data_IF_163634033478
#
_entry.id   IF_163634033478
#
_cell.length_a   1.000
_cell.length_b   1.000
_cell.length_c   1.000
_cell.angle_alpha   90.00
_cell.angle_beta   90.00
_cell.angle_gamma   90.00
#
_symmetry.space_group_name_H-M   'P 1'
#
loop_
_entity.id
_entity.type
_entity.pdbx_description
1 polymer ?
#
# COMPACT_ATOMS: atom_id res chain seq x y z
N UNK A 1 11.52 25.30 18.86
CA UNK A 1 11.48 23.72 18.25
C UNK A 1 10.58 23.11 19.21
N UNK A 2 9.54 23.09 18.97
CA UNK A 2 8.22 22.22 19.45
C UNK A 2 9.02 20.60 19.10
N UNK A 3 9.68 19.75 20.12
CA UNK A 3 9.37 18.46 20.49
C UNK A 3 7.99 17.98 20.34
N UNK A 4 7.65 17.60 19.19
CA UNK A 4 5.90 16.60 19.75
C UNK A 4 6.24 15.30 19.92
N UNK A 5 6.33 15.11 21.36
CA UNK A 5 6.21 14.06 21.96
C UNK A 5 5.43 13.20 21.81
N UNK A 6 4.52 13.18 20.65
CA UNK A 6 3.29 12.34 21.10
C UNK A 6 3.21 11.89 19.36
N UNK A 7 4.33 11.92 18.67
CA UNK A 7 4.59 11.13 17.14
C UNK A 7 4.24 9.81 17.89
N UNK A 8 3.64 8.87 16.78
CA UNK A 8 3.43 7.79 17.74
C UNK A 8 4.54 6.89 16.59
N UNK A 9 5.09 5.64 16.67
CA UNK A 9 5.82 5.11 16.23
C UNK A 9 5.12 4.90 14.74
N UNK A 10 5.64 4.74 13.83
CA UNK A 10 5.29 4.19 12.40
C UNK A 10 5.85 3.06 12.21
N UNK A 11 5.01 1.26 12.08
CA UNK A 11 5.36 0.28 11.59
C UNK A 11 5.60 0.05 10.01
N UNK A 12 6.73 0.20 9.44
CA UNK A 12 6.86 -0.29 7.67
C UNK A 12 6.91 -1.74 7.69
N UNK A 13 6.07 -2.03 6.60
CA UNK A 13 6.31 -3.67 6.41
C UNK A 13 7.85 -3.69 5.72
N UNK A 14 7.90 -3.18 5.17
CA UNK A 14 9.49 -3.12 4.48
C UNK A 14 10.02 -1.52 4.23
N UNK A 15 11.13 -1.60 5.12
CA UNK A 15 11.72 -0.33 4.21
C UNK A 15 13.67 -0.81 4.69
N UNK A 16 14.31 0.16 3.64
CA UNK A 16 15.26 -0.52 2.96
C UNK A 16 16.25 1.16 2.68
N UNK A 17 17.53 0.71 2.59
CA UNK A 17 18.69 1.72 1.95
C UNK A 17 18.71 1.64 0.40
N UNK A 18 18.24 2.04 -0.89
CA UNK A 18 18.42 1.48 -1.89
C UNK A 18 19.94 2.64 -2.16
N UNK A 19 20.83 2.46 -3.47
CA UNK A 19 21.60 3.17 -4.14
C UNK A 19 21.28 2.62 -6.09
N UNK A 20 20.76 3.87 -6.06
CA UNK A 20 20.62 3.63 -8.01
C UNK A 20 21.68 4.53 -8.48
N UNK A 21 22.00 3.99 -9.85
CA UNK A 21 22.92 4.74 -10.70
C UNK A 21 22.64 5.94 -11.20
N UNK A 22 23.10 7.02 -11.13
CA UNK A 22 22.78 8.20 -11.75
C UNK A 22 22.30 8.10 -12.83
N UNK A 23 21.50 8.55 -13.42
CA UNK A 23 21.52 8.64 -14.99
C UNK A 23 22.33 9.34 -16.04
N UNK A 24 22.13 8.08 -17.26
CA UNK A 24 23.34 7.92 -17.82
C UNK A 24 23.19 9.80 -18.68
N UNK A 25 24.42 10.25 -18.03
CA UNK A 25 24.59 11.63 -18.72
C UNK A 25 25.38 12.75 -18.30
N UNK A 26 26.59 12.25 -17.37
CA UNK A 26 27.86 12.42 -16.75
C UNK A 26 28.70 11.35 -16.56
N UNK A 27 29.70 11.36 -17.52
CA UNK A 27 30.99 10.58 -17.68
C UNK A 27 31.82 10.83 -16.93
N UNK A 28 31.78 11.58 -15.25
CA UNK A 28 33.03 12.18 -14.75
C UNK A 28 32.16 11.85 -13.08
N UNK A 29 31.53 11.24 -12.91
CA UNK A 29 31.57 10.75 -11.00
C UNK A 29 30.70 9.88 -10.78
N UNK A 30 30.50 8.38 -10.68
CA UNK A 30 29.79 7.44 -10.10
C UNK A 30 28.82 8.34 -9.09
N UNK A 31 28.03 9.42 -9.71
CA UNK A 31 26.90 9.63 -8.19
C UNK A 31 26.17 8.60 -7.81
N UNK A 32 26.78 8.08 -6.94
CA UNK A 32 25.61 7.18 -5.76
C UNK A 32 24.55 8.11 -5.37
N UNK A 33 23.20 7.82 -6.20
CA UNK A 33 21.94 8.32 -5.33
C UNK A 33 21.82 7.24 -4.52
N UNK A 34 21.74 7.38 -3.33
CA UNK A 34 20.97 6.92 -2.09
C UNK A 34 19.59 7.42 -1.49
N UNK A 35 18.76 6.28 -1.82
CA UNK A 35 17.47 6.50 -1.62
C UNK A 35 17.09 5.70 -0.46
N UNK A 36 15.24 6.18 0.49
CA UNK A 36 15.21 5.57 1.78
C UNK A 36 14.13 4.78 0.83
N UNK A 37 13.67 3.78 0.85
CA UNK A 37 12.72 3.30 0.25
C UNK A 37 12.14 2.62 1.09
N UNK A 38 10.18 2.71 1.69
CA UNK A 38 9.34 2.09 2.25
C UNK A 38 8.19 1.29 1.01
N UNK A 39 7.95 0.03 0.92
CA UNK A 39 7.36 -0.78 0.81
C UNK A 39 6.26 -1.41 1.13
N UNK A 40 5.07 -1.03 0.64
CA UNK A 40 3.63 -1.66 1.60
C UNK A 40 2.63 -2.31 1.01
N UNK A 41 2.61 -4.02 1.54
CA UNK A 41 1.54 -3.90 0.72
C UNK A 41 -0.15 -4.00 1.27
N UNK A 42 -1.08 -3.84 0.73
CA UNK A 42 -2.41 -3.53 0.94
C UNK A 42 -3.26 -3.95 0.52
N UNK A 43 -4.60 -4.24 0.79
CA UNK A 43 -5.41 -5.74 0.18
C UNK A 43 -6.46 -4.33 -0.48
N UNK A 44 -7.24 -3.19 0.03
CA UNK A 44 -7.65 -2.80 0.33
C UNK A 44 -7.28 -0.61 -0.48
N UNK A 45 -7.81 -0.63 -1.67
CA UNK A 45 -7.46 0.91 -1.85
C UNK A 45 -7.88 1.94 -1.14
N UNK A 46 -9.15 1.68 -0.28
CA UNK A 46 -9.80 2.73 0.65
C UNK A 46 -9.97 1.99 2.01
N UNK A 47 -9.20 1.77 2.99
CA UNK A 47 -9.47 1.16 4.26
C UNK A 47 -10.33 2.05 5.10
N UNK A 48 -10.85 2.78 4.84
CA UNK A 48 -11.30 4.10 5.17
C UNK A 48 -10.89 5.22 5.52
N UNK A 49 -9.62 5.71 4.93
CA UNK A 49 -9.14 6.82 4.32
C UNK A 49 -8.51 6.51 3.38
N UNK A 50 -8.22 7.97 2.88
CA UNK A 50 -7.41 8.07 1.38
C UNK A 50 -5.96 7.15 1.47
N UNK A 51 -5.63 6.14 0.91
CA UNK A 51 -4.53 5.47 1.46
C UNK A 51 -2.89 6.46 0.84
N UNK A 52 -3.27 7.61 -0.63
CA UNK A 52 -1.95 8.68 -0.65
C UNK A 52 -2.23 9.56 0.25
N UNK A 53 -3.10 9.82 1.15
CA UNK A 53 -2.54 10.41 2.15
C UNK A 53 -1.88 10.02 3.59
N UNK A 54 -1.98 8.86 3.66
CA UNK A 54 -0.83 7.93 4.60
C UNK A 54 0.05 7.80 4.17
N UNK A 55 0.14 7.95 2.71
CA UNK A 55 1.64 7.26 1.90
C UNK A 55 2.32 8.65 1.89
N UNK A 56 1.69 9.70 2.21
CA UNK A 56 2.53 11.28 1.71
C UNK A 56 3.10 11.20 3.24
N UNK A 57 2.14 11.04 4.48
CA UNK A 57 2.59 10.93 5.73
C UNK A 57 3.76 10.15 5.85
N UNK A 58 4.13 9.20 5.45
CA UNK A 58 4.95 8.31 5.89
C UNK A 58 5.85 8.93 5.21
N UNK A 59 6.29 9.31 3.66
CA UNK A 59 7.63 9.85 3.45
C UNK A 59 7.69 11.18 4.06
N UNK A 60 6.51 12.05 4.53
CA UNK A 60 7.14 13.14 5.45
C UNK A 60 7.53 12.70 6.73
N UNK A 61 7.14 11.41 7.50
CA UNK A 61 8.00 11.27 8.35
C UNK A 61 9.52 10.20 8.41
N UNK A 62 9.56 9.65 7.12
CA UNK A 62 10.58 9.53 6.66
C UNK A 62 11.97 10.37 6.66
N UNK A 63 11.15 11.54 6.02
CA UNK A 63 12.43 12.55 5.62
C UNK A 63 12.76 13.50 6.86
N UNK A 64 11.72 13.32 7.89
CA UNK A 64 11.74 13.74 9.53
C UNK A 64 13.14 12.84 10.22
N UNK A 65 12.70 11.93 9.82
CA UNK A 65 13.41 10.50 10.65
C UNK A 65 15.21 11.00 10.01
N UNK A 66 15.72 11.81 9.18
CA UNK A 66 16.69 11.60 8.72
C UNK A 66 17.60 12.71 9.72
N UNK A 67 16.74 13.51 10.35
CA UNK A 67 17.45 14.81 11.28
C UNK A 67 17.85 13.46 12.84
N UNK A 68 19.55 13.84 12.81
CA UNK A 68 20.20 13.44 13.65
C UNK A 68 21.05 12.39 12.82
N UNK A 69 20.76 11.09 12.32
CA UNK A 69 21.48 9.88 11.81
C UNK A 69 22.16 10.67 10.53
N UNK A 70 21.34 11.53 9.55
CA UNK A 70 22.07 12.00 8.54
C UNK A 70 22.38 12.92 8.26
N UNK A 71 21.65 13.93 8.85
CA UNK A 71 21.97 15.60 8.89
C UNK A 71 21.70 16.17 10.07
N UNK A 72 22.50 17.00 11.05
CA UNK A 72 22.10 18.21 12.14
C UNK A 72 22.28 19.33 11.72
N UNK A 73 21.74 20.24 12.73
CA UNK A 73 21.94 21.56 12.63
C UNK A 73 21.05 22.20 10.82
N UNK A 74 21.67 22.74 10.29
CA UNK A 74 21.61 22.98 8.90
C UNK A 74 22.22 22.60 7.52
N UNK A 75 22.81 21.28 7.43
CA UNK A 75 23.01 20.56 6.54
C UNK A 75 21.82 19.94 5.79
N UNK A 76 21.02 20.57 5.90
CA UNK A 76 19.66 20.13 4.60
C UNK A 76 20.00 19.58 3.79
N UNK A 77 21.33 20.09 2.77
CA UNK A 77 21.74 19.30 1.90
C UNK A 77 22.14 17.80 1.75
N UNK A 78 21.94 17.43 2.52
CA UNK A 78 22.14 15.92 3.27
C UNK A 78 21.20 15.19 2.84
N UNK A 79 19.94 15.60 2.95
CA UNK A 79 18.33 15.07 2.97
C UNK A 79 18.59 13.92 1.62
N UNK A 80 17.86 13.24 1.65
CA UNK A 80 17.96 11.62 0.76
C UNK A 80 16.47 11.64 0.33
N UNK A 81 16.20 11.85 -0.57
CA UNK A 81 14.99 10.96 -1.10
C UNK A 81 14.44 10.17 -0.83
N UNK A 82 13.23 9.74 -0.60
CA UNK A 82 12.19 9.18 0.18
C UNK A 82 11.51 8.68 -1.05
N UNK A 83 10.84 7.43 -0.72
CA UNK A 83 10.21 6.29 -1.47
C UNK A 83 9.20 6.40 -0.72
N UNK A 84 7.97 5.86 -0.97
CA UNK A 84 7.10 5.16 -0.32
C UNK A 84 6.05 4.52 -1.43
N UNK A 85 6.33 3.70 -1.66
CA UNK A 85 5.49 2.52 -2.39
C UNK A 85 4.65 1.34 -2.12
N UNK A 86 3.30 1.35 -2.40
CA UNK A 86 1.96 1.16 -2.20
C UNK A 86 1.53 -0.18 -3.27
N UNK A 87 1.66 -1.09 -2.93
CA UNK A 87 1.20 -2.29 -3.57
C UNK A 87 0.15 -2.44 -2.98
N UNK A 88 -1.56 -2.16 -4.31
CA UNK A 88 -2.54 -2.08 -3.69
C UNK A 88 -3.21 -3.71 -4.71
N UNK A 89 -3.64 -4.98 -3.91
CA UNK A 89 -4.75 -5.84 -4.70
C UNK A 89 -5.34 -6.24 -4.91
N UNK A 90 -6.41 -5.41 -4.19
CA UNK A 90 -8.16 -5.20 -4.30
C UNK A 90 -8.52 -3.24 -4.56
N UNK A 91 -8.04 -2.74 -5.76
CA UNK A 91 -8.29 -1.48 -5.93
C UNK A 91 -9.85 -1.34 -6.38
N UNK A 92 -10.27 -0.16 -6.46
CA UNK A 92 -11.48 -0.25 -7.47
C UNK A 92 -11.16 -0.75 -8.20
N UNK A 93 -12.48 -0.42 -9.25
CA UNK A 93 -12.36 -0.75 -10.35
C UNK A 93 -11.87 0.44 -11.54
N UNK A 94 -11.77 1.59 -10.99
CA UNK A 94 -11.15 2.62 -11.44
C UNK A 94 -9.58 2.77 -11.33
N UNK A 95 -8.89 1.98 -10.79
CA UNK A 95 -7.67 2.48 -10.22
C UNK A 95 -6.60 0.95 -10.76
N UNK A 96 -8.06 -0.28 -11.20
CA UNK A 96 -7.45 -1.55 -11.85
C UNK A 96 -6.45 -0.89 -13.00
N UNK A 97 -5.42 -1.82 -12.75
CA UNK A 97 -3.83 -2.02 -13.64
C UNK A 97 -3.48 -0.55 -13.99
N UNK A 98 -3.15 0.39 -12.81
CA UNK A 98 -2.56 1.53 -12.82
C UNK A 98 -1.62 1.32 -11.91
N UNK A 99 -0.45 2.20 -12.50
CA UNK A 99 0.79 2.47 -11.83
C UNK A 99 0.83 4.36 -11.63
N UNK A 100 0.65 5.05 -10.64
CA UNK A 100 0.70 6.58 -10.45
C UNK A 100 1.78 6.61 -9.52
N UNK A 101 2.75 8.21 -9.73
CA UNK A 101 3.48 8.40 -9.04
C UNK A 101 3.02 9.53 -8.69
N UNK A 102 3.32 10.08 -7.22
CA UNK A 102 2.65 11.03 -6.32
C UNK A 102 4.19 12.23 -6.28
N UNK A 103 4.78 13.13 -6.65
CA UNK A 103 6.05 14.31 -6.48
C UNK A 103 5.99 15.00 -6.39
N UNK A 104 6.65 16.00 -5.76
CA UNK A 104 6.77 17.29 -5.67
C UNK A 104 7.50 18.03 -7.00
N UNK A 105 6.81 19.21 -7.72
CA UNK A 105 7.00 19.59 -8.86
C UNK A 105 6.82 21.24 -8.56
N UNK A 106 7.83 22.03 -8.62
CA UNK A 106 7.68 23.51 -9.37
C UNK A 106 6.47 23.58 -10.06
N UNK A 107 5.69 24.61 -10.01
CA UNK A 107 4.93 25.55 -10.24
C UNK A 107 5.29 27.10 -10.54
N UNK A 108 5.98 27.95 -11.53
CA UNK A 108 6.33 29.23 -11.81
C UNK A 108 5.33 29.95 -11.95
N UNK A 109 5.17 30.73 -10.61
CA UNK A 109 3.93 31.86 -10.69
C UNK A 109 4.55 33.39 -11.21
N UNK A 110 5.50 33.31 -10.98
CA UNK A 110 6.52 34.47 -11.28
C UNK A 110 7.38 34.42 -11.72
N UNK A 111 8.25 34.99 -12.89
CA UNK A 111 9.80 35.06 -13.29
C UNK A 111 10.00 33.46 -13.58
N UNK A 112 11.56 33.41 -13.96
CA UNK A 112 11.93 31.87 -14.57
C UNK A 112 13.03 31.29 -14.03
N UNK A 113 13.09 31.61 -12.52
CA UNK A 113 13.95 31.26 -11.58
C UNK A 113 13.91 29.81 -12.03
N UNK A 114 15.24 28.88 -12.17
CA UNK A 114 15.17 27.30 -12.09
C UNK A 114 16.10 26.77 -11.13
N UNK A 115 15.25 25.99 -10.36
CA UNK A 115 15.45 25.32 -9.20
C UNK A 115 16.60 23.80 -9.46
N UNK A 116 17.75 23.35 -8.61
CA UNK A 116 17.64 21.69 -9.28
C UNK A 116 16.87 21.07 -8.66
N UNK A 117 16.53 19.51 -9.75
CA UNK A 117 15.37 18.78 -8.85
C UNK A 117 15.75 18.24 -7.60
N UNK A 118 17.22 18.14 -7.31
CA UNK A 118 18.18 17.06 -6.52
C UNK A 118 17.03 18.20 -4.93
N UNK A 119 16.95 19.32 -5.06
CA UNK A 119 16.73 20.21 -3.84
C UNK A 119 15.37 20.39 -3.77
N UNK A 120 14.46 19.77 -4.14
CA UNK A 120 12.88 19.90 -4.28
C UNK A 120 12.34 18.57 -4.29
N UNK A 121 12.53 17.35 -5.13
CA UNK A 121 12.33 16.11 -5.85
C UNK A 121 12.40 15.44 -4.30
N UNK A 122 12.19 15.59 -3.20
CA UNK A 122 12.90 14.92 -2.42
C UNK A 122 11.74 13.65 -1.40
N UNK A 123 10.84 13.71 -2.13
CA UNK A 123 9.63 12.64 -2.24
C UNK A 123 8.83 12.01 -2.86
N UNK A 124 8.68 10.60 -2.96
CA UNK A 124 7.62 10.30 -4.19
C UNK A 124 6.96 8.73 -3.69
N UNK A 125 5.82 9.02 -3.87
CA UNK A 125 4.45 7.92 -3.81
C UNK A 125 4.76 7.58 -4.82
N UNK A 126 4.42 6.05 -4.45
CA UNK A 126 4.26 5.53 -6.11
C UNK A 126 2.99 4.20 -5.37
N UNK A 127 1.97 4.22 -6.10
CA UNK A 127 0.84 3.43 -6.57
C UNK A 127 0.88 2.45 -7.24
N UNK A 128 1.09 1.16 -7.22
CA UNK A 128 0.67 -0.09 -7.79
C UNK A 128 -0.57 -0.87 -7.65
N UNK A 129 -1.31 -0.93 -8.30
CA UNK A 129 -2.85 -0.96 -8.56
C UNK A 129 -2.74 -2.07 -9.48
N UNK A 130 -2.99 -3.50 -8.88
CA UNK A 130 -3.23 -4.97 -9.41
C UNK A 130 -5.22 -4.48 -9.72
N UNK A 131 -5.08 -5.43 -11.23
CA UNK A 131 -6.08 -6.14 -11.49
C UNK A 131 -6.75 -7.07 -10.93
N UNK A 132 -7.93 -7.59 -11.93
CA UNK A 132 -8.33 -8.85 -11.53
C UNK A 132 -7.34 -10.23 -12.57
N UNK A 133 -7.23 -10.80 -11.56
CA UNK A 133 -6.10 -12.02 -11.79
C UNK A 133 -6.14 -12.83 -13.60
N UNK A 134 -5.68 -13.10 -14.60
CA UNK A 134 -6.33 -12.85 -15.64
C UNK A 134 -6.75 -12.31 -16.76
N UNK A 135 -7.35 -11.10 -16.92
CA UNK A 135 -7.35 -9.97 -17.50
C UNK A 135 -6.21 -9.62 -17.99
N UNK A 136 -5.54 -9.91 -18.90
CA UNK A 136 -3.95 -9.53 -20.20
C UNK A 136 -4.23 -8.27 -20.68
N UNK A 137 -4.64 -7.52 -19.96
CA UNK A 137 -4.67 -5.91 -20.32
C UNK A 137 -3.62 -5.37 -20.05
N UNK A 138 -2.40 -5.72 -18.88
CA UNK A 138 -1.82 -5.29 -18.37
C UNK A 138 0.05 -5.74 -18.49
N UNK A 139 1.42 -4.79 -18.86
CA UNK A 139 2.54 -5.53 -18.85
C UNK A 139 3.59 -4.86 -18.04
N UNK A 140 4.52 -4.78 -18.20
CA UNK A 140 5.75 -4.83 -17.63
C UNK A 140 5.80 -4.61 -15.82
N UNK A 141 5.85 -4.13 -14.70
CA UNK A 141 6.21 -4.18 -13.51
C UNK A 141 4.63 -4.70 -12.74
N UNK A 142 3.14 -4.16 -13.29
CA UNK A 142 2.36 -4.39 -13.00
C UNK A 142 1.80 -5.97 -13.03
N UNK A 143 1.83 -6.20 -14.44
CA UNK A 143 2.48 -8.08 -14.80
C UNK A 143 2.96 -8.66 -13.80
N UNK A 144 4.46 -7.95 -13.13
CA UNK A 144 5.13 -8.91 -12.28
C UNK A 144 4.73 -9.29 -10.68
N UNK A 145 3.94 -8.15 -10.69
CA UNK A 145 3.59 -8.02 -9.41
C UNK A 145 2.68 -8.60 -9.20
N UNK A 146 1.50 -8.67 -9.77
CA UNK A 146 0.45 -9.39 -9.98
C UNK A 146 0.57 -10.85 -10.05
N UNK A 147 1.59 -11.73 -10.83
CA UNK A 147 2.12 -12.85 -10.72
C UNK A 147 2.66 -13.54 -9.49
N UNK A 148 2.99 -12.58 -9.21
CA UNK A 148 4.12 -12.69 -7.59
C UNK A 148 3.10 -12.48 -6.81
N UNK A 149 2.19 -11.83 -6.65
CA UNK A 149 1.19 -11.63 -5.53
C UNK A 149 0.05 -12.19 -6.12
N UNK A 150 -0.26 -12.44 -6.72
CA UNK A 150 -1.28 -13.46 -7.14
C UNK A 150 -1.95 -14.52 -6.05
N UNK A 151 -3.04 -14.38 -5.43
CA UNK A 151 -3.33 -15.98 -5.03
C UNK A 151 -3.96 -16.53 -5.59
N UNK A 152 -4.52 -16.44 -7.09
CA UNK A 152 -5.33 -17.75 -7.91
C UNK A 152 -3.88 -18.76 -8.97
N UNK A 153 -3.13 -17.88 -9.14
CA UNK A 153 -2.34 -18.65 -10.05
C UNK A 153 -1.14 -19.50 -9.23
N UNK A 154 -1.48 -20.39 -9.86
CA UNK A 154 -0.48 -22.09 -9.40
C UNK A 154 0.89 -21.40 -9.26
N UNK A 155 1.64 -21.93 -8.24
CA UNK A 155 3.50 -21.53 -8.18
C UNK A 155 4.32 -22.46 -9.48
N UNK A 156 3.62 -23.29 -10.07
CA UNK A 156 4.39 -23.64 -11.15
C UNK A 156 4.04 -22.67 -12.29
N UNK A 157 2.94 -22.25 -12.64
CA UNK A 157 2.11 -21.50 -13.90
C UNK A 157 3.00 -20.03 -13.56
N UNK A 158 3.43 -19.24 -11.94
CA UNK A 158 4.19 -18.45 -11.58
C UNK A 158 5.71 -18.50 -11.86
N UNK A 159 6.26 -19.57 -11.47
CA UNK A 159 7.62 -20.03 -11.87
C UNK A 159 8.00 -19.70 -13.48
N UNK A 160 6.76 -20.41 -14.58
CA UNK A 160 7.33 -20.42 -16.04
C UNK A 160 6.87 -18.53 -16.50
N UNK A 161 6.06 -17.71 -16.00
CA UNK A 161 5.38 -16.25 -16.34
C UNK A 161 7.06 -15.75 -15.72
N UNK A 162 7.53 -16.14 -14.56
CA UNK A 162 8.64 -15.19 -14.03
C UNK A 162 9.67 -15.42 -15.08
N UNK A 163 10.13 -16.70 -15.16
CA UNK A 163 11.08 -16.89 -15.71
C UNK A 163 11.52 -16.21 -17.37
N UNK A 164 10.06 -16.98 -18.07
CA UNK A 164 10.23 -16.87 -19.57
C UNK A 164 9.46 -15.05 -20.11
N UNK A 165 9.19 -14.86 -19.17
CA UNK A 165 8.52 -13.27 -19.30
C UNK A 165 9.31 -11.90 -18.88
N UNK A 166 9.84 -12.56 -17.82
CA UNK A 166 11.15 -11.16 -16.93
C UNK A 166 12.49 -11.96 -16.86
N UNK A 167 12.31 -12.85 -17.19
CA UNK A 167 14.19 -13.66 -17.47
C UNK A 167 14.29 -13.40 -15.49
N UNK A 168 13.62 -13.91 -14.97
CA UNK A 168 13.91 -14.15 -13.46
C UNK A 168 14.47 -15.88 -13.51
N UNK A 169 15.67 -15.68 -13.04
CA UNK A 169 16.44 -17.00 -12.69
C UNK A 169 15.78 -17.44 -11.34
N UNK A 170 14.89 -18.46 -11.17
CA UNK A 170 14.15 -19.04 -9.75
C UNK A 170 15.15 -20.17 -9.79
N UNK A 171 16.13 -20.10 -8.08
CA UNK A 171 17.09 -20.92 -7.28
C UNK A 171 15.57 -21.19 -6.33
N UNK A 172 16.37 -22.15 -5.78
CA UNK A 172 15.38 -22.79 -4.71
C UNK A 172 15.06 -22.01 -3.88
N UNK A 173 15.45 -21.04 -2.94
CA UNK A 173 15.55 -20.12 -2.13
C UNK A 173 14.14 -19.33 -2.82
N UNK A 174 14.62 -18.81 -3.63
CA UNK A 174 13.47 -18.34 -4.71
C UNK A 174 11.67 -19.05 -4.84
N UNK A 175 11.74 -19.96 -5.20
CA UNK A 175 11.00 -20.50 -5.22
C UNK A 175 10.25 -21.05 -3.73
N UNK A 176 10.98 -21.16 -2.70
CA UNK A 176 10.49 -21.52 -1.61
C UNK A 176 9.76 -20.16 -1.07
N UNK A 177 10.67 -18.67 -0.80
CA UNK A 177 9.79 -17.94 -1.04
C UNK A 177 8.41 -17.37 -1.62
N UNK A 178 8.70 -17.67 -3.13
CA UNK A 178 7.56 -17.11 -3.99
C UNK A 178 6.23 -18.42 -3.29
N UNK A 179 6.52 -19.55 -3.14
CA UNK A 179 5.44 -20.87 -2.21
C UNK A 179 5.16 -19.89 -0.68
N UNK A 180 5.75 -19.51 -0.19
CA UNK A 180 5.25 -18.92 1.14
C UNK A 180 4.36 -17.72 0.62
N UNK A 181 4.70 -16.89 -0.35
CA UNK A 181 3.82 -15.59 -0.48
C UNK A 181 2.40 -16.32 -1.17
N UNK A 182 2.44 -17.25 -1.97
CA UNK A 182 1.28 -17.95 -2.36
C UNK A 182 0.40 -18.42 -1.28
N UNK A 183 1.04 -18.46 -0.13
CA UNK A 183 0.38 -19.62 1.30
C UNK A 183 -0.32 -18.02 2.11
N UNK A 184 0.70 -17.33 2.08
CA UNK A 184 0.57 -15.97 3.14
C UNK A 184 -1.01 -15.27 2.29
N UNK A 185 -0.69 -14.78 0.76
CA UNK A 185 -1.77 -14.40 -0.06
C UNK A 185 -3.45 -15.13 0.27
N UNK A 186 -3.43 -16.52 0.09
CA UNK A 186 -4.49 -17.45 -0.03
C UNK A 186 -4.82 -17.47 2.02
N UNK A 187 -4.05 -17.06 2.92
CA UNK A 187 -4.46 -16.98 3.95
C UNK A 187 -5.32 -15.60 4.41
N UNK A 188 -4.53 -14.60 4.06
CA UNK A 188 -4.99 -12.92 3.59
C UNK A 188 -6.40 -13.17 3.19
N UNK A 189 -7.25 -14.05 2.15
CA UNK A 189 -7.49 -14.24 1.45
C UNK A 189 -8.95 -14.71 1.77
N UNK A 190 -8.75 -15.72 2.58
CA UNK A 190 -9.42 -16.72 3.88
C UNK A 190 -9.85 -15.57 4.46
N UNK A 191 -9.10 -15.09 5.34
CA UNK A 191 -9.30 -14.24 6.85
C UNK A 191 -10.17 -12.96 6.26
N UNK A 192 -9.86 -12.59 4.88
CA UNK A 192 -10.93 -11.16 4.59
C UNK A 192 -12.03 -11.81 4.07
N UNK A 193 -12.64 -13.10 3.49
CA UNK A 193 -13.12 -13.71 3.37
C UNK A 193 -14.41 -13.98 4.04
N UNK A 194 -13.68 -14.50 5.22
CA UNK A 194 -14.38 -14.39 6.75
C UNK A 194 -14.92 -13.15 7.25
N UNK A 195 -14.08 -12.61 7.45
CA UNK A 195 -14.49 -11.25 8.38
C UNK A 195 -15.81 -10.50 6.66
N UNK A 196 -15.43 -10.41 5.69
CA UNK A 196 -16.63 -10.15 4.78
C UNK A 196 -17.52 -10.63 4.89
N UNK A 197 -18.00 -12.06 5.16
CA UNK A 197 -19.41 -12.97 5.39
C UNK A 197 -19.48 -12.37 6.65
N UNK A 198 -19.03 -12.38 7.95
CA UNK A 198 -19.20 -11.94 9.40
C UNK A 198 -19.53 -10.70 9.11
N UNK A 199 -18.85 -9.64 8.58
CA UNK A 199 -19.60 -7.98 8.29
C UNK A 199 -21.10 -8.00 7.74
N UNK A 200 -20.98 -8.81 6.49
CA UNK A 200 -22.45 -9.19 5.58
C UNK A 200 -23.64 -9.65 6.39
N UNK A 201 -23.41 -10.82 7.09
CA UNK A 201 -24.25 -11.03 8.16
C UNK A 201 -24.70 -10.23 9.68
N UNK A 202 -23.63 -9.47 10.11
CA UNK A 202 -23.79 -8.30 10.66
C UNK A 202 -25.02 -7.49 10.52
N UNK A 203 -24.37 -7.01 9.23
CA UNK A 203 -25.29 -5.93 8.45
C UNK A 203 -26.66 -6.52 8.04
N UNK A 204 -27.05 -7.84 7.58
CA UNK A 204 -28.26 -8.07 7.25
C UNK A 204 -28.91 -8.69 8.88
N UNK A 205 -29.05 -8.90 9.95
CA UNK A 205 -28.76 -8.68 11.53
C UNK A 205 -29.39 -7.20 11.61
N UNK A 206 -28.66 -6.31 11.36
CA UNK A 206 -29.16 -5.08 11.93
C UNK A 206 -30.40 -4.65 10.81
N UNK A 207 -30.38 -5.09 9.49
CA UNK A 207 -31.13 -4.82 9.16
C UNK A 207 -32.60 -5.20 9.28
N UNK A 208 -32.32 -6.57 9.45
CA UNK A 208 -33.95 -6.72 9.94
C UNK A 208 -34.37 -6.93 11.24
N UNK A 209 -33.55 -6.24 11.99
CA UNK A 209 -33.87 -5.84 12.99
C UNK A 209 -34.69 -3.99 12.77
N UNK A 210 -34.34 -3.38 12.08
CA UNK A 210 -34.75 -1.92 11.97
C UNK A 210 -35.97 -2.15 10.92
N UNK A 211 -36.35 -3.25 9.87
CA UNK A 211 -37.28 -3.26 9.39
C UNK A 211 -38.37 -4.32 10.07
N UNK A 212 -38.33 -4.49 11.61
CA UNK A 212 -39.10 -4.68 12.55
C UNK A 212 -39.19 -6.34 12.18
N UNK A 213 -38.50 -7.59 11.21
CA UNK A 213 -38.63 -8.83 10.42
C UNK A 213 -37.45 -9.54 12.37
N UNK A 214 -36.85 -9.18 12.76
CA UNK A 214 -36.05 -10.23 14.16
C UNK A 214 -36.47 -9.51 15.14
N UNK A 215 -36.65 -9.85 16.42
CA UNK A 215 -36.32 -9.21 17.93
C UNK A 215 -35.20 -8.89 18.06
N UNK A 216 -34.31 -7.82 18.47
CA UNK A 216 -33.14 -7.53 19.25
C UNK A 216 -32.46 -8.34 19.40
N UNK A 217 -33.14 -9.27 20.74
CA UNK A 217 -32.78 -10.09 21.37
C UNK A 217 -32.29 -11.65 20.52
N UNK A 218 -33.53 -11.59 19.56
CA UNK A 218 -32.98 -12.93 18.54
C UNK A 218 -31.74 -12.65 17.75
N UNK A 219 -31.59 -10.93 17.63
CA UNK A 219 -30.40 -11.04 16.55
C UNK A 219 -29.17 -11.25 17.17
N UNK A 220 -29.18 -10.02 18.14
CA UNK A 220 -28.03 -10.26 19.42
C UNK A 220 -27.45 -11.93 19.84
N UNK A 221 -28.29 -12.79 19.85
CA UNK A 221 -28.43 -14.23 19.84
C UNK A 221 -27.31 -15.08 18.56
N UNK A 222 -28.08 -14.11 17.70
CA UNK A 222 -27.49 -14.68 16.39
C UNK A 222 -26.35 -14.28 15.94
N UNK A 223 -25.30 -13.15 16.07
CA UNK A 223 -24.65 -12.60 16.41
C UNK A 223 -23.57 -13.06 17.27
N UNK A 224 -24.12 -13.86 18.33
CA UNK A 224 -23.10 -14.70 19.67
C UNK A 224 -23.07 -12.89 19.91
N UNK A 225 -23.06 -12.18 20.83
CA UNK A 225 -23.31 -11.10 21.45
C UNK A 225 -24.30 -10.54 22.20
N UNK A 226 -24.19 -9.89 23.25
CA UNK A 226 -24.87 -9.41 24.82
C UNK A 226 -26.07 -8.69 23.31
N UNK A 227 -27.33 -7.99 24.14
CA UNK A 227 -27.75 -7.31 23.37
C UNK A 227 -27.78 -5.64 23.49
N UNK A 228 -27.14 -5.36 24.77
CA UNK A 228 -26.21 -4.52 24.85
C UNK A 228 -24.96 -3.97 23.90
N UNK A 229 -24.88 -4.83 22.87
CA UNK A 229 -23.17 -5.04 22.06
C UNK A 229 -23.98 -4.82 20.41
N UNK A 230 -25.11 -5.82 20.66
CA UNK A 230 -25.65 -5.51 19.40
C UNK A 230 -26.63 -4.36 18.99
N UNK A 231 -27.24 -3.47 19.86
CA UNK A 231 -27.36 -2.22 19.78
C UNK A 231 -25.87 -1.22 19.93
N UNK A 232 -24.94 -1.18 19.83
CA UNK A 232 -24.30 -0.51 19.50
C UNK A 232 -23.61 -0.67 18.11
N UNK A 233 -23.57 -1.68 17.80
CA UNK A 233 -23.18 -2.26 16.77
C UNK A 233 -24.30 -1.72 15.96
N UNK A 234 -25.40 -1.60 16.08
CA UNK A 234 -26.89 -0.91 15.33
C UNK A 234 -26.66 0.53 14.97
N UNK A 235 -26.37 1.21 15.97
CA UNK A 235 -25.75 2.54 16.02
C UNK A 235 -24.63 3.51 15.54
N UNK A 236 -23.65 2.53 15.38
CA UNK A 236 -22.65 2.34 14.37
C UNK A 236 -22.65 1.90 13.00
N UNK A 237 -23.58 1.29 12.83
CA UNK A 237 -23.72 0.66 11.17
C UNK A 237 -24.76 1.74 10.17
N UNK A 238 -23.95 2.84 9.57
CA UNK A 238 -24.64 3.50 8.75
C UNK A 238 -26.33 2.98 7.95
N UNK A 239 -26.93 3.52 7.40
CA UNK A 239 -28.27 3.46 6.82
C UNK A 239 -27.97 3.13 5.68
N UNK A 240 -27.77 1.80 4.84
CA UNK A 240 -27.94 2.10 3.14
C UNK A 240 -28.59 2.82 2.72
N UNK A 241 -28.52 3.99 1.94
CA UNK A 241 -29.32 4.78 0.94
C UNK A 241 -30.08 4.17 0.07
N UNK A 242 -30.81 3.44 -0.09
CA UNK A 242 -31.59 2.88 -1.41
C UNK A 242 -31.41 3.60 -2.50
#
# INVERSE_FOLDING_TARGET
CIRDRTEGTINYDVRFDAIAPASEGSAEQKDVIRLIINVEAQTAFNPGYPLTKRAIYYCSRMISAQHGPIFTNSEYGKIRKVYSIWVCTHPTKEFQNTLIRYSIRPEQLIGNAVEKSENYDLMSVVTICLGESGTENYTGIVKFMDVLLSSSRAATEKKKILEEEFGVAMNEDLEREVLVMCNLSQGVKAEGREEGISIGEMRMLVQLVRDGDLKMERAAEKAKMTVEQFKKVMENTPLQAV
#
